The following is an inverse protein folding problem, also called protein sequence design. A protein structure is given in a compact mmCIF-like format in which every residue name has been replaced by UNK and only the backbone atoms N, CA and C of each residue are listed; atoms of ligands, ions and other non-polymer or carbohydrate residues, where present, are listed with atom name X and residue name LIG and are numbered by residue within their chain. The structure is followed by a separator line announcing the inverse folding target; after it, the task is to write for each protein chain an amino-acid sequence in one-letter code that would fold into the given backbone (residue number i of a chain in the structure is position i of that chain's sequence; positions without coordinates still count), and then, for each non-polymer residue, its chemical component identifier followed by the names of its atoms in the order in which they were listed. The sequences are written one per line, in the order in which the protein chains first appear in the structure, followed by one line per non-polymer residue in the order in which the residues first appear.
data_IF_703105536086
#
_entry.id   IF_703105536086
#
_cell.length_a   1.000
_cell.length_b   1.000
_cell.length_c   1.000
_cell.angle_alpha   90.00
_cell.angle_beta   90.00
_cell.angle_gamma   90.00
#
_symmetry.space_group_name_H-M   'P 1'
#
loop_
_entity.id
_entity.type
_entity.pdbx_description
1 polymer ?
#
# COMPACT_ATOMS: atom_id res chain seq x y z
N UNK A 1 -5.40 4.35 7.93
CA UNK A 1 -6.14 3.27 8.36
C UNK A 1 -6.63 2.79 6.63
N UNK A 2 -5.94 2.66 5.67
CA UNK A 2 -6.48 2.82 3.95
C UNK A 2 -6.28 0.65 4.47
N UNK A 3 -7.25 0.35 3.29
CA UNK A 3 -7.26 -1.24 2.86
C UNK A 3 -6.53 -1.33 1.43
N UNK A 4 -5.85 -0.39 0.84
CA UNK A 4 -4.94 -0.70 -0.21
C UNK A 4 -3.65 -0.16 -0.01
N UNK A 5 -2.41 -0.85 0.17
CA UNK A 5 -1.20 -0.71 0.75
C UNK A 5 -0.59 0.32 -0.96
N UNK A 6 -0.71 -0.37 -1.87
CA UNK A 6 -0.41 0.33 -2.93
C UNK A 6 -0.54 1.70 -3.53
N UNK A 7 -1.56 1.63 -3.02
CA UNK A 7 -2.74 3.37 -3.45
C UNK A 7 -1.77 4.18 -1.96
N UNK A 8 -1.92 3.69 -0.73
CA UNK A 8 -0.99 4.43 0.31
C UNK A 8 0.48 4.94 -0.64
N UNK A 9 1.39 4.17 -0.63
CA UNK A 9 2.40 3.93 -1.28
C UNK A 9 2.65 5.35 -2.30
N UNK A 10 1.78 4.92 -3.59
CA UNK A 10 1.65 6.01 -4.47
C UNK A 10 1.32 6.97 -3.90
N UNK A 11 0.19 7.66 -3.42
CA UNK A 11 -0.05 8.97 -2.82
C UNK A 11 1.08 9.12 -1.98
N UNK A 12 1.26 8.85 -1.27
CA UNK A 12 3.17 9.46 -0.17
C UNK A 12 4.27 9.24 -1.07
N UNK A 13 4.20 8.60 -1.82
CA UNK A 13 5.65 8.65 -2.93
C UNK A 13 5.58 10.01 -3.61
N UNK A 14 4.37 10.35 -4.43
CA UNK A 14 3.74 11.68 -4.81
C UNK A 14 4.00 12.87 -4.38
N UNK A 15 3.54 12.71 -3.16
CA UNK A 15 3.13 14.17 -2.20
C UNK A 15 4.43 14.59 -1.72
N UNK A 16 5.80 13.69 -1.59
CA UNK A 16 7.13 14.50 -1.11
C UNK A 16 7.58 15.68 -2.10
N UNK A 17 6.57 15.18 -3.71
CA UNK A 17 7.50 16.09 -5.03
C UNK A 17 6.36 16.61 -5.26
N UNK A 18 5.41 17.34 -4.10
CA UNK A 18 4.51 18.27 -4.81
C UNK A 18 5.08 19.79 -4.29
N UNK A 19 6.27 20.03 -4.38
CA UNK A 19 6.64 21.34 -4.29
C UNK A 19 7.60 21.34 -5.56
N UNK A 20 7.40 20.69 -6.14
CA UNK A 20 7.90 20.37 -7.51
C UNK A 20 8.24 19.81 -8.65
N UNK A 21 6.78 19.51 -8.98
CA UNK A 21 6.57 17.89 -9.85
C UNK A 21 6.93 17.98 -11.06
N UNK A 22 7.48 17.12 -11.60
CA UNK A 22 7.97 16.44 -12.30
C UNK A 22 6.23 15.80 -13.35
N UNK A 23 6.75 15.74 -14.85
CA UNK A 23 5.85 15.18 -15.86
C UNK A 23 5.72 13.36 -15.65
N UNK A 24 6.62 13.27 -15.23
CA UNK A 24 6.66 11.12 -14.81
C UNK A 24 5.72 11.57 -13.51
N UNK A 25 5.99 12.14 -12.77
CA UNK A 25 5.08 12.62 -11.23
C UNK A 25 3.84 12.25 -11.62
N UNK A 26 3.34 13.52 -12.62
CA UNK A 26 1.60 13.16 -13.23
C UNK A 26 1.43 12.35 -13.72
N UNK A 27 2.23 11.24 -14.62
CA UNK A 27 1.76 10.24 -14.96
C UNK A 27 1.76 8.75 -14.21
N UNK A 28 2.19 9.07 -12.62
CA UNK A 28 2.07 8.11 -11.56
C UNK A 28 0.77 8.19 -11.05
N UNK A 29 0.22 9.86 -10.87
CA UNK A 29 -0.94 10.33 -10.79
C UNK A 29 -1.89 9.74 -11.33
N UNK A 30 -1.37 10.04 -12.96
CA UNK A 30 -3.18 9.54 -13.20
C UNK A 30 -3.01 8.00 -13.60
N UNK A 31 -2.07 7.51 -13.34
CA UNK A 31 -2.14 6.04 -13.59
C UNK A 31 -2.89 5.28 -12.33
N UNK A 32 -2.63 5.95 -10.96
CA UNK A 32 -3.33 5.78 -9.88
C UNK A 32 -4.68 6.40 -10.03
N UNK A 33 -5.14 7.19 -10.30
CA UNK A 33 -6.44 7.72 -10.49
C UNK A 33 -7.09 6.74 -11.75
N UNK A 34 -6.63 6.24 -12.74
CA UNK A 34 -7.33 5.12 -13.31
C UNK A 34 -7.13 3.75 -12.61
N UNK A 35 -6.34 3.66 -11.69
CA UNK A 35 -6.65 2.25 -10.96
C UNK A 35 -7.55 2.44 -10.30
N UNK A 36 -7.94 3.29 -9.70
CA UNK A 36 -8.89 3.31 -8.57
C UNK A 36 -9.89 3.67 -9.00
N UNK A 37 -10.02 4.12 -10.33
CA UNK A 37 -11.85 4.11 -11.15
C UNK A 37 -11.89 2.51 -11.89
N UNK A 38 -11.25 2.32 -12.13
CA UNK A 38 -10.88 0.78 -12.83
C UNK A 38 -11.08 -0.29 -11.51
N UNK A 39 -11.08 0.08 -10.63
CA UNK A 39 -11.36 -0.79 -10.01
C UNK A 39 -12.29 -0.49 -8.45
N UNK A 40 -13.21 0.41 -8.52
CA UNK A 40 -14.17 0.77 -7.62
C UNK A 40 -15.31 -0.45 -7.43
N UNK A 41 -15.27 -1.31 -8.24
CA UNK A 41 -16.19 -2.83 -8.15
C UNK A 41 -15.21 -3.71 -7.67
N UNK A 42 -14.53 -3.14 -7.36
CA UNK A 42 -13.27 -4.79 -6.70
C UNK A 42 -13.91 -4.41 -4.96
N UNK A 43 -14.30 -5.54 -4.42
CA UNK A 43 -13.72 -4.98 -2.53
C UNK A 43 -13.47 -6.96 -2.33
N UNK A 44 -12.80 -6.73 -1.04
CA UNK A 44 -12.27 -8.16 -0.12
C UNK A 44 -13.37 -8.59 0.20
N UNK A 45 -13.97 -9.67 -0.28
CA UNK A 45 -14.46 -10.53 0.57
C UNK A 45 -14.48 -11.89 1.86
N UNK A 46 -14.59 -11.20 2.92
CA UNK A 46 -14.35 -12.03 4.03
C UNK A 46 -15.69 -13.02 4.15
N UNK A 47 -15.23 -14.29 3.94
CA UNK A 47 -16.13 -15.72 4.40
C UNK A 47 -15.96 -16.13 5.43
N UNK A 48 -16.63 -15.97 5.97
CA UNK A 48 -17.23 -16.53 7.47
C UNK A 48 -16.81 -18.01 8.07
N UNK A 49 -16.56 -19.35 6.33
CA UNK A 49 -16.30 -20.69 6.68
C UNK A 49 -14.99 -20.76 6.82
N UNK A 50 -13.78 -19.65 6.29
CA UNK A 50 -12.64 -19.64 6.90
C UNK A 50 -12.37 -19.55 8.47
N UNK A 51 -10.67 -20.28 8.94
CA UNK A 51 -10.15 -20.45 9.70
C UNK A 51 -9.97 -19.06 10.21
N UNK A 52 -10.75 -18.79 11.58
CA UNK A 52 -11.09 -17.19 12.29
C UNK A 52 -9.29 -16.77 12.04
N UNK A 53 -8.14 -17.54 12.63
CA UNK A 53 -6.75 -17.00 12.70
C UNK A 53 -6.53 -16.12 12.45
N UNK A 54 -5.80 -15.10 12.81
CA UNK A 54 -5.30 -13.75 13.60
C UNK A 54 -4.02 -14.26 12.81
N UNK A 55 -3.25 -13.78 12.18
CA UNK A 55 -1.77 -14.02 11.55
C UNK A 55 -1.07 -12.71 11.50
N UNK A 56 0.49 -12.58 11.55
CA UNK A 56 0.86 -11.06 11.73
C UNK A 56 2.78 -11.51 11.53
N UNK A 57 2.95 -10.63 10.09
CA UNK A 57 3.96 -10.92 9.85
C UNK A 57 4.77 -9.12 10.02
N UNK A 58 5.81 -9.55 10.37
CA UNK A 58 6.61 -8.02 10.06
C UNK A 58 8.36 -8.37 9.49
N UNK A 59 8.34 -7.01 8.90
CA UNK A 59 9.85 -7.48 7.78
C UNK A 59 10.50 -6.05 8.35
N UNK A 60 11.63 -6.16 8.36
CA UNK A 60 12.77 -4.96 8.62
C UNK A 60 13.84 -5.07 7.38
N UNK A 61 13.40 -4.16 6.96
CA UNK A 61 14.87 -4.05 5.65
C UNK A 61 15.80 -2.49 5.89
N UNK A 62 16.87 -3.03 5.91
CA UNK A 62 17.97 -1.96 6.53
C UNK A 62 18.76 -1.61 5.06
N UNK A 63 19.44 -0.67 4.79
CA UNK A 63 19.64 -0.10 3.42
C UNK A 63 18.70 0.10 2.16
N UNK A 64 17.69 -0.51 2.04
CA UNK A 64 16.43 -0.32 0.95
C UNK A 64 16.21 1.06 0.48
N UNK A 65 16.40 2.16 1.11
CA UNK A 65 16.74 3.39 0.54
C UNK A 65 18.12 4.09 0.48
N UNK A 66 18.16 4.56 -0.48
CA UNK A 66 20.08 4.80 -0.88
C UNK A 66 19.75 6.16 -1.11
N UNK A 67 19.15 7.09 -1.04
CA UNK A 67 18.78 8.35 -0.19
C UNK A 67 18.75 8.60 0.94
N UNK A 68 18.20 8.18 1.79
CA UNK A 68 18.27 8.84 3.29
C UNK A 68 18.45 7.48 4.35
N UNK A 69 18.78 6.80 3.82
CA UNK A 69 19.42 5.24 4.40
C UNK A 69 18.41 4.62 5.41
N UNK A 70 17.14 5.08 5.63
CA UNK A 70 16.17 5.16 6.87
C UNK A 70 16.04 3.54 6.46
N UNK A 71 16.00 2.77 7.47
CA UNK A 71 14.99 1.47 7.48
C UNK A 71 13.54 1.54 7.63
N UNK A 72 12.43 1.04 6.93
CA UNK A 72 11.72 0.84 6.90
C UNK A 72 11.32 -0.73 7.56
N UNK A 73 10.52 -0.29 8.64
CA UNK A 73 9.72 -1.91 8.88
C UNK A 73 8.34 -1.98 8.62
N UNK A 74 7.91 -2.86 8.38
CA UNK A 74 6.56 -3.07 7.57
C UNK A 74 5.77 -4.05 8.32
N UNK A 75 4.66 -4.10 8.90
CA UNK A 75 3.98 -5.22 9.22
C UNK A 75 2.72 -5.25 8.45
N UNK A 76 2.34 -6.46 8.53
CA UNK A 76 0.79 -7.12 7.49
C UNK A 76 0.45 -8.11 8.23
N UNK A 77 -1.14 -7.85 8.36
CA UNK A 77 -2.13 -8.73 9.49
C UNK A 77 -3.00 -9.10 8.42
N UNK A 78 -3.12 -10.46 9.04
CA UNK A 78 -4.18 -11.31 8.40
C UNK A 78 -5.76 -11.86 9.08
N UNK A 79 -7.07 -11.94 8.52
CA UNK A 79 -7.71 -12.56 9.67
C UNK A 79 -8.47 -13.33 8.65
N UNK A 80 -8.90 -14.55 8.83
CA UNK A 80 -9.23 -15.58 8.00
C UNK A 80 -8.83 -15.91 6.43
N UNK A 81 -7.59 -15.45 6.71
CA UNK A 81 -6.89 -15.71 4.88
C UNK A 81 -6.36 -14.54 4.28
N UNK A 82 -7.16 -13.13 4.38
CA UNK A 82 -7.32 -12.00 3.92
C UNK A 82 -6.67 -10.72 4.82
N UNK A 83 -5.86 -9.96 4.10
CA UNK A 83 -5.36 -9.09 4.94
C UNK A 83 -6.07 -7.87 5.39
N UNK A 84 -5.78 -7.29 6.29
CA UNK A 84 -6.87 -6.51 7.30
C UNK A 84 -6.35 -5.47 7.70
N UNK A 85 -4.95 -5.55 8.00
CA UNK A 85 -3.91 -4.05 8.14
C UNK A 85 -2.61 -4.07 7.76
N UNK A 86 -1.58 -3.37 7.22
CA UNK A 86 -0.06 -3.15 7.22
C UNK A 86 0.05 -1.91 7.53
#
# INVERSE_FOLDING_TARGET
MGTRPDIAYAVSLVSRKLNNPTESDWEIVQTTLRYLCNTIGHSIVYNSEDDRSLMLFSDADNNSCTETHRSRTGVISFYGGYAITW
#
